data_IF_768513001467
#
_entry.id   IF_768513001467
#
_cell.length_a   1.000
_cell.length_b   1.000
_cell.length_c   1.000
_cell.angle_alpha   90.00
_cell.angle_beta   90.00
_cell.angle_gamma   90.00
#
_symmetry.space_group_name_H-M   'P 1'
#
loop_
_entity.id
_entity.type
_entity.pdbx_description
1 polymer ?
#
# COMPACT_ATOMS: atom_id res chain seq x y z
N UNK A 1 40.91 -48.88 51.81
CA UNK A 1 40.42 -47.59 52.02
C UNK A 1 40.13 -46.67 50.83
N UNK A 2 39.66 -46.68 49.12
CA UNK A 2 39.95 -46.16 48.58
C UNK A 2 38.46 -45.45 48.36
N UNK A 3 38.78 -43.73 48.38
CA UNK A 3 37.28 -43.29 47.98
C UNK A 3 37.80 -43.00 46.26
N UNK A 4 36.85 -42.97 46.36
CA UNK A 4 36.28 -42.27 44.62
C UNK A 4 35.90 -41.18 44.89
N UNK A 5 36.28 -40.01 44.07
CA UNK A 5 36.07 -38.72 43.61
C UNK A 5 35.11 -38.80 42.55
N UNK A 6 33.38 -38.53 42.70
CA UNK A 6 32.67 -38.04 41.51
C UNK A 6 32.95 -37.06 41.35
N UNK A 7 33.25 -36.32 40.33
CA UNK A 7 33.20 -35.40 39.33
C UNK A 7 31.74 -34.79 38.45
N UNK A 8 31.21 -33.69 39.53
CA UNK A 8 30.17 -33.65 38.18
C UNK A 8 30.28 -32.86 37.45
N UNK A 9 30.33 -33.01 36.51
CA UNK A 9 30.17 -31.49 35.24
C UNK A 9 28.79 -31.38 35.34
N UNK A 10 28.74 -29.76 35.39
CA UNK A 10 27.59 -28.75 34.83
C UNK A 10 28.02 -28.25 33.84
N UNK A 11 26.92 -28.62 32.99
CA UNK A 11 26.63 -28.47 31.93
C UNK A 11 26.07 -26.89 31.62
N UNK A 12 26.54 -25.72 30.64
CA UNK A 12 25.85 -25.05 31.39
C UNK A 12 25.37 -24.46 29.42
N UNK A 13 24.38 -24.76 29.28
CA UNK A 13 23.91 -24.76 27.83
C UNK A 13 23.33 -23.03 27.94
N UNK A 14 24.24 -22.31 26.77
CA UNK A 14 23.86 -20.69 26.51
C UNK A 14 22.88 -20.99 25.55
N UNK A 15 21.77 -20.28 26.08
CA UNK A 15 20.44 -20.02 24.89
C UNK A 15 20.83 -19.01 24.18
N UNK A 16 20.95 -18.61 23.04
CA UNK A 16 21.41 -17.61 22.39
C UNK A 16 19.51 -17.41 21.86
N UNK A 17 19.36 -16.15 22.46
CA UNK A 17 17.93 -15.98 22.68
C UNK A 17 18.39 -14.89 20.91
N UNK A 18 17.82 -15.02 19.89
CA UNK A 18 17.46 -14.21 19.09
C UNK A 18 16.87 -13.33 19.13
N UNK A 19 17.20 -11.84 19.26
CA UNK A 19 16.29 -10.82 19.74
C UNK A 19 16.09 -10.79 17.59
N UNK A 20 14.83 -10.54 17.74
CA UNK A 20 14.75 -10.13 16.32
C UNK A 20 14.82 -8.39 16.45
N UNK A 21 15.68 -7.88 16.30
CA UNK A 21 16.02 -6.29 15.87
C UNK A 21 14.86 -6.21 14.97
N UNK A 22 13.91 -5.45 15.85
CA UNK A 22 12.58 -4.60 14.60
C UNK A 22 12.83 -3.77 13.72
N UNK A 23 13.10 -3.71 12.80
CA UNK A 23 13.65 -2.89 11.44
C UNK A 23 12.78 -1.47 11.96
N UNK A 24 13.99 -0.42 12.53
CA UNK A 24 12.97 0.79 12.77
C UNK A 24 12.59 1.54 11.57
N UNK A 25 11.59 1.78 11.48
CA UNK A 25 10.55 2.73 10.51
C UNK A 25 11.41 4.09 10.02
N UNK A 26 11.29 4.44 8.73
CA UNK A 26 11.36 5.33 8.03
C UNK A 26 10.98 6.25 8.58
N UNK A 27 11.33 7.70 8.62
CA UNK A 27 10.18 8.98 8.61
C UNK A 27 9.51 8.80 7.87
N UNK A 28 8.63 9.24 7.83
CA UNK A 28 7.53 9.53 6.03
C UNK A 28 7.90 11.09 6.16
N UNK A 29 8.49 11.79 6.78
CA UNK A 29 9.06 13.44 6.11
C UNK A 29 9.94 13.04 5.48
N UNK A 30 10.42 11.67 5.15
CA UNK A 30 11.68 12.15 4.63
C UNK A 30 11.65 10.94 3.33
N UNK A 31 10.70 11.24 1.65
CA UNK A 31 10.82 10.38 1.26
C UNK A 31 11.93 9.97 0.14
N UNK A 32 13.32 10.74 0.37
CA UNK A 32 14.19 10.22 -0.02
C UNK A 32 15.41 9.31 0.35
N UNK A 33 14.89 8.80 1.79
CA UNK A 33 15.34 7.94 2.23
C UNK A 33 14.49 6.37 2.14
N UNK A 34 13.71 6.67 0.79
CA UNK A 34 13.13 5.15 0.77
C UNK A 34 13.40 4.19 -0.15
N UNK A 35 14.35 4.33 -0.34
CA UNK A 35 15.23 3.15 -1.73
C UNK A 35 15.77 2.11 -1.55
N UNK A 36 14.83 1.25 -0.98
CA UNK A 36 15.10 -0.17 -0.39
C UNK A 36 14.37 -0.46 -1.39
N UNK A 37 15.15 -1.98 -2.34
CA UNK A 37 14.71 -2.88 -3.44
C UNK A 37 13.56 -3.85 -3.14
N UNK A 38 12.64 -3.68 -4.05
CA UNK A 38 11.68 -4.79 -3.01
C UNK A 38 12.25 -6.28 -3.51
N UNK A 39 12.15 -7.57 -2.70
CA UNK A 39 11.94 -8.75 -3.06
C UNK A 39 11.61 -8.89 -4.73
N UNK A 40 11.78 -9.98 -5.28
CA UNK A 40 11.04 -10.28 -6.80
C UNK A 40 9.70 -10.47 -6.39
N UNK A 41 9.31 -10.96 -5.53
CA UNK A 41 7.60 -11.14 -5.24
C UNK A 41 7.46 -11.13 -3.81
N UNK A 42 6.17 -10.53 -3.35
CA UNK A 42 5.86 -10.10 -1.86
C UNK A 42 4.89 -10.05 -1.88
N UNK A 43 4.06 -10.18 -0.61
CA UNK A 43 2.66 -10.38 -0.55
C UNK A 43 2.70 -9.25 0.78
N UNK A 44 1.10 -7.94 0.48
CA UNK A 44 0.76 -7.63 1.44
C UNK A 44 -0.76 -7.56 2.03
N UNK A 45 -0.47 -7.93 3.20
CA UNK A 45 -1.80 -7.86 4.06
C UNK A 45 -2.34 -6.60 4.24
N UNK A 46 -3.94 -6.35 3.66
CA UNK A 46 -4.35 -4.95 3.86
C UNK A 46 -5.47 -5.41 5.39
N UNK A 47 -5.54 -4.94 6.46
CA UNK A 47 -6.24 -5.25 7.70
C UNK A 47 -7.16 -3.82 7.76
N UNK A 48 -8.71 -3.90 6.49
CA UNK A 48 -9.54 -2.83 6.34
C UNK A 48 -10.81 -2.75 7.75
N UNK A 49 -11.61 -1.68 7.43
CA UNK A 49 -13.15 -1.94 7.96
C UNK A 49 -13.54 -2.71 7.54
N UNK A 50 -13.69 -3.06 6.14
CA UNK A 50 -14.67 -3.95 5.17
C UNK A 50 -14.25 -5.79 5.57
N UNK A 51 -12.67 -5.91 6.08
CA UNK A 51 -12.36 -7.26 6.09
C UNK A 51 -10.68 -7.07 5.71
N UNK A 52 -10.58 -8.66 5.47
CA UNK A 52 -9.24 -8.63 5.39
C UNK A 52 -8.68 -8.97 3.64
N UNK A 53 -7.92 -8.59 2.74
CA UNK A 53 -7.32 -8.91 1.65
C UNK A 53 -6.36 -9.19 1.21
N UNK A 54 -5.23 -9.64 0.29
CA UNK A 54 -3.90 -9.89 0.43
C UNK A 54 -3.28 -9.45 -1.05
N UNK A 55 -2.79 -8.69 -1.12
CA UNK A 55 -2.05 -8.49 -2.35
C UNK A 55 -0.82 -8.83 -2.35
N UNK A 56 -0.61 -9.49 -3.51
CA UNK A 56 0.91 -10.07 -4.43
C UNK A 56 1.04 -9.17 -5.02
N UNK A 57 2.27 -8.52 -5.06
CA UNK A 57 2.89 -7.89 -5.72
C UNK A 57 4.45 -8.74 -6.27
N UNK A 58 4.31 -8.38 -7.45
CA UNK A 58 5.23 -9.06 -8.72
C UNK A 58 6.25 -8.25 -9.47
N UNK A 59 7.23 -7.92 -8.56
CA UNK A 59 8.37 -6.87 -8.97
C UNK A 59 8.89 -6.54 -10.83
N UNK A 60 8.98 -7.34 -11.43
CA UNK A 60 9.28 -7.94 -12.87
C UNK A 60 7.97 -6.99 -13.86
N UNK A 61 7.26 -7.12 -13.31
CA UNK A 61 5.76 -6.44 -13.73
C UNK A 61 5.74 -5.04 -13.71
N UNK A 62 6.18 -4.14 -12.68
CA UNK A 62 6.41 -3.32 -12.82
C UNK A 62 7.29 -2.53 -11.72
N UNK A 63 8.72 -2.40 -11.84
CA UNK A 63 10.16 -2.53 -10.94
C UNK A 63 10.49 -1.26 -10.12
N UNK A 64 9.76 0.07 -10.65
CA UNK A 64 9.51 0.97 -9.57
C UNK A 64 8.61 1.29 -8.95
N UNK A 65 6.88 0.72 -9.57
CA UNK A 65 6.14 0.65 -8.87
C UNK A 65 6.04 -0.26 -7.50
N UNK A 66 6.96 -0.99 -8.16
CA UNK A 66 6.88 -2.38 -7.02
C UNK A 66 7.98 -1.89 -5.90
N UNK A 67 8.91 -1.33 -6.08
CA UNK A 67 9.61 -0.76 -4.87
C UNK A 67 9.86 0.63 -3.95
N UNK A 68 8.64 1.45 -4.74
CA UNK A 68 7.42 2.69 -4.24
C UNK A 68 6.74 1.47 -3.31
N UNK A 69 5.96 1.00 -3.82
CA UNK A 69 4.61 0.10 -2.80
C UNK A 69 5.37 -0.32 -1.49
N UNK A 70 6.62 -1.31 -1.87
CA UNK A 70 7.20 -1.86 -0.90
C UNK A 70 8.16 -0.48 -0.11
N UNK A 71 8.30 0.09 -0.21
CA UNK A 71 9.10 0.68 0.99
C UNK A 71 7.92 1.78 1.76
N UNK A 72 6.67 2.21 0.98
CA UNK A 72 5.51 2.74 1.43
C UNK A 72 5.10 1.81 2.30
N UNK A 73 4.77 1.04 2.68
CA UNK A 73 4.14 -0.44 3.44
C UNK A 73 4.94 -0.55 4.16
N UNK A 74 6.37 -0.84 3.86
CA UNK A 74 6.94 -1.35 5.16
C UNK A 74 7.11 -0.07 6.23
N UNK A 75 6.97 1.07 6.12
CA UNK A 75 7.04 2.38 6.56
C UNK A 75 5.72 3.02 7.15
N UNK A 76 4.89 1.75 7.11
CA UNK A 76 3.40 2.65 7.63
C UNK A 76 2.33 3.29 7.00
N UNK A 77 2.93 4.02 6.16
CA UNK A 77 2.39 4.68 5.35
C UNK A 77 1.12 4.84 4.61
N UNK A 78 0.34 3.77 4.41
CA UNK A 78 -1.03 3.58 4.43
C UNK A 78 -1.72 3.09 5.69
N UNK A 79 -1.40 3.47 6.31
CA UNK A 79 -1.72 2.77 7.87
C UNK A 79 -3.20 3.85 7.87
N UNK A 80 -4.43 3.89 7.98
CA UNK A 80 -5.09 4.89 8.57
C UNK A 80 -6.02 5.69 7.24
N UNK A 81 -5.41 5.10 6.01
CA UNK A 81 -5.99 5.69 4.50
C UNK A 81 -6.98 5.21 4.33
N UNK A 82 -8.03 6.24 4.22
CA UNK A 82 -9.29 5.60 3.38
C UNK A 82 -9.41 5.66 1.75
N UNK A 83 -10.30 4.96 1.09
CA UNK A 83 -10.52 4.18 -0.27
C UNK A 83 -11.32 5.60 -0.91
N UNK A 84 -10.69 6.32 -0.96
CA UNK A 84 -10.91 7.71 -0.98
C UNK A 84 -12.15 7.93 -2.38
N UNK A 85 -11.91 7.07 -3.43
CA UNK A 85 -12.44 7.36 -4.57
C UNK A 85 -12.65 6.08 -4.87
N UNK A 86 -14.22 5.27 -5.28
CA UNK A 86 -14.55 4.22 -5.65
C UNK A 86 -15.25 4.60 -6.40
N UNK A 87 -15.57 4.11 -7.73
CA UNK A 87 -16.39 4.29 -8.92
C UNK A 87 -16.57 2.39 -9.03
N UNK A 88 -17.73 2.49 -9.28
CA UNK A 88 -18.27 0.89 -9.69
C UNK A 88 -18.01 0.58 -10.75
N UNK A 89 -17.52 -0.65 -11.00
CA UNK A 89 -17.92 -0.93 -12.51
C UNK A 89 -16.10 -0.38 -12.90
N UNK A 90 -15.74 0.48 -12.24
CA UNK A 90 -14.09 1.13 -12.94
C UNK A 90 -12.84 0.39 -11.90
N UNK A 91 -12.81 1.23 -10.80
CA UNK A 91 -11.62 1.02 -9.65
C UNK A 91 -11.89 1.15 -8.43
N UNK A 92 -11.23 1.02 -7.43
CA UNK A 92 -11.06 1.67 -5.76
C UNK A 92 -9.62 2.44 -5.41
N UNK A 93 -9.86 3.59 -5.20
CA UNK A 93 -8.58 4.49 -5.33
C UNK A 93 -8.22 4.73 -3.80
N UNK A 94 -7.11 4.58 -3.46
CA UNK A 94 -6.35 5.25 -2.10
C UNK A 94 -4.87 5.85 -2.26
N UNK A 95 -4.28 6.08 -1.01
CA UNK A 95 -2.80 6.37 -1.14
C UNK A 95 -2.89 7.98 -1.25
N UNK A 96 -3.59 8.75 -0.54
CA UNK A 96 -3.82 10.07 -0.06
C UNK A 96 -3.20 10.00 1.55
N UNK A 97 -2.16 10.62 2.03
CA UNK A 97 -2.02 10.07 3.35
C UNK A 97 -3.13 11.23 4.01
N UNK A 98 -3.56 10.41 5.26
CA UNK A 98 -4.27 11.18 6.29
C UNK A 98 -3.89 12.37 7.00
N UNK A 99 -2.36 12.55 7.13
CA UNK A 99 -2.10 13.66 7.65
C UNK A 99 -1.19 14.51 6.58
N UNK A 100 -2.21 16.07 6.26
CA UNK A 100 -1.58 16.64 5.19
C UNK A 100 -0.01 16.98 5.38
N UNK A 101 0.18 17.23 6.12
CA UNK A 101 2.02 17.28 5.59
C UNK A 101 2.56 16.49 5.44
N UNK A 102 2.37 15.07 5.23
CA UNK A 102 2.94 14.09 5.00
C UNK A 102 2.34 14.08 3.33
N UNK A 103 1.30 13.94 3.24
CA UNK A 103 0.63 14.04 2.11
C UNK A 103 1.25 14.87 1.03
N UNK A 104 1.66 16.13 1.29
CA UNK A 104 2.08 17.57 0.71
C UNK A 104 3.49 17.28 0.38
N UNK A 105 4.10 16.51 1.60
CA UNK A 105 5.62 16.24 1.29
C UNK A 105 5.40 14.93 0.25
N UNK A 106 5.17 14.22 0.25
CA UNK A 106 4.85 12.95 -0.76
C UNK A 106 4.32 13.35 -2.15
N UNK A 107 3.58 14.26 -2.29
CA UNK A 107 2.78 15.09 -3.56
C UNK A 107 4.92 15.76 -4.27
N UNK A 108 5.15 15.72 -3.61
CA UNK A 108 6.57 16.49 -4.35
C UNK A 108 7.78 15.36 -4.49
N UNK A 109 7.84 13.89 -4.38
CA UNK A 109 8.40 13.43 -4.38
C UNK A 109 7.65 11.76 -5.37
N UNK A 110 7.89 12.61 -6.74
CA UNK A 110 7.62 11.47 -7.83
C UNK A 110 8.03 10.72 -8.44
N UNK A 111 7.73 9.59 -8.94
CA UNK A 111 8.64 9.09 -10.08
C UNK A 111 8.35 8.71 -11.22
N UNK A 112 9.05 8.09 -12.32
CA UNK A 112 8.50 7.56 -13.69
C UNK A 112 8.24 6.66 -13.57
N UNK A 113 6.29 6.37 -14.50
CA UNK A 113 5.98 4.90 -14.59
C UNK A 113 7.00 4.01 -15.28
N UNK A 114 6.71 2.86 -14.92
CA UNK A 114 7.34 1.57 -15.61
C UNK A 114 6.48 1.37 -16.97
N UNK A 115 7.49 0.39 -18.05
CA UNK A 115 6.58 0.26 -19.32
C UNK A 115 5.60 -1.10 -18.99
N UNK A 116 4.37 -0.89 -19.56
CA UNK A 116 3.33 -1.69 -19.08
C UNK A 116 3.93 -3.34 -19.65
N UNK A 117 3.93 -3.96 -18.45
CA UNK A 117 4.21 -5.40 -18.84
C UNK A 117 3.19 -6.37 -18.68
N UNK A 118 2.41 -6.31 -17.70
CA UNK A 118 1.19 -6.74 -17.11
C UNK A 118 0.22 -5.09 -17.37
N UNK A 119 -1.14 -6.02 -17.56
CA UNK A 119 -2.82 -5.03 -17.96
C UNK A 119 -3.07 -5.43 -16.66
N UNK A 120 -4.21 -3.79 -16.82
CA UNK A 120 -5.14 -3.79 -15.93
C UNK A 120 -6.32 -4.56 -15.91
N UNK A 121 -5.95 -5.74 -15.07
CA UNK A 121 -6.95 -6.77 -15.19
C UNK A 121 -7.80 -6.91 -14.08
N UNK A 122 -8.88 -7.30 -13.88
CA UNK A 122 -9.83 -7.28 -12.72
C UNK A 122 -8.68 -7.47 -11.63
N UNK A 123 -8.84 -7.02 -10.55
CA UNK A 123 -7.89 -7.62 -9.19
C UNK A 123 -6.99 -6.81 -9.16
N UNK A 124 -6.30 -6.25 -10.10
CA UNK A 124 -4.45 -6.21 -10.62
C UNK A 124 -4.66 -4.32 -9.86
N UNK A 125 -3.27 -4.44 -8.74
CA UNK A 125 -3.26 -2.86 -8.45
C UNK A 125 -1.78 -2.08 -9.23
N UNK A 126 -2.33 -0.43 -9.73
CA UNK A 126 -1.77 0.06 -10.26
C UNK A 126 -1.58 1.32 -9.67
N UNK A 127 -0.73 2.08 -10.14
CA UNK A 127 -0.34 3.37 -9.51
C UNK A 127 -1.16 4.27 -9.94
N UNK A 128 -1.84 5.23 -9.63
CA UNK A 128 -2.72 6.46 -10.47
C UNK A 128 -1.02 7.30 -10.61
N UNK A 129 -1.47 8.04 -11.53
CA UNK A 129 -0.51 8.88 -12.84
C UNK A 129 -1.36 10.18 -13.19
N UNK A 130 -0.66 11.26 -13.12
CA UNK A 130 -0.74 12.70 -13.32
C UNK A 130 0.45 13.51 -13.86
N UNK A 131 -0.18 14.43 -14.63
CA UNK A 131 0.52 15.33 -15.58
C UNK A 131 1.27 15.32 -16.82
N UNK A 132 2.18 15.61 -17.37
CA UNK A 132 2.64 15.77 -18.91
C UNK A 132 3.88 15.98 -18.38
N UNK A 133 5.27 15.51 -18.98
CA UNK A 133 5.03 13.62 -18.48
C UNK A 133 4.31 13.26 -17.16
N UNK A 134 3.64 11.75 -17.39
CA UNK A 134 3.02 11.57 -16.57
C UNK A 134 3.92 11.21 -15.35
N UNK A 135 3.63 11.16 -14.03
CA UNK A 135 4.40 10.74 -12.81
C UNK A 135 3.23 10.55 -12.11
N UNK A 136 3.75 9.68 -11.15
CA UNK A 136 2.97 8.72 -9.99
C UNK A 136 3.66 8.96 -8.77
N UNK A 137 2.62 8.87 -7.80
CA UNK A 137 3.61 9.19 -6.30
C UNK A 137 3.17 8.44 -5.18
N UNK A 138 1.72 8.19 -4.66
CA UNK A 138 1.81 7.54 -3.50
C UNK A 138 0.54 6.61 -3.97
N UNK A 139 -0.30 7.28 -4.95
CA UNK A 139 -1.92 6.78 -4.93
C UNK A 139 -1.70 5.47 -5.84
N UNK A 140 -2.32 5.01 -5.18
CA UNK A 140 -2.80 3.54 -6.21
C UNK A 140 -4.04 3.08 -5.74
N UNK A 141 -4.62 1.99 -6.78
CA UNK A 141 -6.23 1.52 -7.42
C UNK A 141 -6.01 0.50 -7.67
N UNK A 142 -7.26 -0.68 -7.21
CA UNK A 142 -7.41 -1.72 -7.18
C UNK A 142 -8.60 -1.32 -8.54
N UNK A 143 -8.35 -2.33 -9.75
CA UNK A 143 -9.41 -2.95 -10.68
C UNK A 143 -10.69 -3.53 -10.52
N UNK A 144 -11.55 -3.12 -10.35
CA UNK A 144 -12.98 -4.06 -9.69
C UNK A 144 -13.61 -4.49 -10.93
N UNK A 145 -12.78 -3.88 -12.28
CA UNK A 145 -13.09 -5.25 -13.74
C UNK A 145 -11.80 -5.35 -14.54
N UNK A 146 -12.07 -5.76 -15.60
CA UNK A 146 -10.48 -5.58 -16.48
C UNK A 146 -10.76 -3.69 -17.19
N UNK A 147 -9.97 -3.34 -16.99
CA UNK A 147 -9.67 -2.01 -17.77
C UNK A 147 -7.98 -1.78 -18.25
N UNK A 148 -8.42 -2.72 -19.19
CA UNK A 148 -7.31 -2.96 -20.03
C UNK A 148 -7.42 -1.85 -21.46
N UNK A 149 -8.22 -0.97 -21.66
CA UNK A 149 -7.96 0.60 -21.59
C UNK A 149 -6.82 1.56 -21.42
N UNK A 150 -6.58 1.39 -19.80
CA UNK A 150 -5.59 1.95 -19.76
C UNK A 150 -4.31 1.46 -20.06
N UNK A 151 -3.89 0.24 -20.20
CA UNK A 151 -2.84 -0.38 -20.68
C UNK A 151 -1.72 0.49 -21.66
N UNK A 152 -2.45 1.09 -22.78
CA UNK A 152 -2.56 1.97 -24.18
C UNK A 152 -2.16 3.56 -23.29
N UNK A 153 -2.72 3.80 -21.97
CA UNK A 153 -2.21 4.89 -21.47
C UNK A 153 -0.67 5.12 -20.28
N UNK A 154 -0.12 3.41 -20.47
CA UNK A 154 0.99 3.77 -19.74
C UNK A 154 -0.03 3.30 -18.32
N UNK A 155 -0.79 2.82 -17.67
CA UNK A 155 -0.79 2.20 -16.77
C UNK A 155 -0.09 0.86 -16.27
N UNK A 156 0.72 1.15 -15.44
CA UNK A 156 1.24 -0.38 -15.53
C UNK A 156 0.91 -1.13 -14.11
N UNK A 157 0.33 -2.05 -14.15
CA UNK A 157 0.26 -3.12 -12.87
C UNK A 157 1.29 -3.45 -12.55
N UNK A 158 1.44 -3.35 -10.91
CA UNK A 158 2.57 -4.18 -10.20
C UNK A 158 2.43 -5.40 -9.22
N UNK A 159 0.85 -5.42 -9.28
CA UNK A 159 0.39 -6.40 -8.38
C UNK A 159 -1.17 -7.00 -8.58
N UNK A 160 -2.09 -7.83 -7.38
CA UNK A 160 -3.23 -8.38 -7.93
C UNK A 160 -3.29 -9.03 -6.47
N UNK A 161 -5.25 -8.69 -6.46
CA UNK A 161 -5.39 -9.45 -4.87
C UNK A 161 -5.68 -10.72 -5.14
N UNK A 162 -4.72 -11.42 -4.36
CA UNK A 162 -4.55 -12.85 -4.01
C UNK A 162 -5.86 -13.45 -3.50
N UNK A 163 -5.90 -12.92 -2.19
CA UNK A 163 -6.72 -13.09 -1.14
C UNK A 163 -7.95 -12.17 -1.18
N UNK A 164 -9.33 -12.04 -0.46
CA UNK A 164 -10.11 -11.71 0.07
C UNK A 164 -10.41 -10.39 -1.22
N UNK A 165 -10.97 -11.26 -2.34
CA UNK A 165 -11.00 -10.15 -3.91
C UNK A 165 -12.55 -9.72 -3.47
N UNK A 166 -13.44 -10.32 -2.84
CA UNK A 166 -14.86 -10.63 -2.40
C UNK A 166 -14.66 -8.86 -1.55
N UNK A 167 -13.90 -8.80 -0.44
CA UNK A 167 -14.24 -7.58 0.57
C UNK A 167 -13.27 -6.75 -0.16
N UNK A 168 -11.65 -6.44 -1.08
CA UNK A 168 -11.95 -5.80 -2.03
C UNK A 168 -12.21 -5.43 -3.06
N UNK A 169 -13.27 -6.10 -3.68
CA UNK A 169 -14.45 -5.89 -4.80
C UNK A 169 -16.02 -5.28 -4.16
N UNK A 170 -15.94 -5.09 -2.88
CA UNK A 170 -17.24 -4.77 -2.23
C UNK A 170 -16.41 -3.38 -1.10
N UNK A 171 -16.01 -2.98 -1.54
CA UNK A 171 -14.84 -1.75 -0.57
C UNK A 171 -16.07 -0.53 -0.92
N UNK A 172 -16.72 0.26 -0.21
CA UNK A 172 -17.79 0.77 -0.05
C UNK A 172 -17.80 2.36 -1.08
N UNK A 173 -18.66 2.45 -2.45
CA UNK A 173 -18.57 2.81 -3.79
C UNK A 173 -19.62 3.35 -3.74
N UNK A 174 -20.40 4.11 -2.77
CA UNK A 174 -21.70 4.77 -2.80
C UNK A 174 -21.65 5.86 -2.82
N UNK A 175 -20.07 6.92 -3.06
CA UNK A 175 -20.04 8.37 -2.93
C UNK A 175 -19.51 8.19 -4.29
N UNK A 176 -18.79 7.26 -5.12
CA UNK A 176 -18.49 7.35 -6.18
C UNK A 176 -17.66 8.09 -6.81
N UNK A 177 -17.01 8.88 -7.64
CA UNK A 177 -16.12 9.63 -8.05
C UNK A 177 -16.31 11.30 -7.56
N UNK A 178 -14.70 11.48 -7.64
CA UNK A 178 -14.76 13.28 -7.49
C UNK A 178 -15.97 14.14 -8.44
N UNK A 179 -16.18 15.53 -7.37
CA UNK A 179 -17.32 16.38 -7.94
C UNK A 179 -16.34 17.09 -9.08
N UNK A 180 -15.05 16.73 -9.23
CA UNK A 180 -14.88 17.39 -10.67
C UNK A 180 -14.56 16.54 -11.47
N UNK A 181 -15.38 15.03 -11.77
CA UNK A 181 -15.40 14.01 -12.33
C UNK A 181 -17.10 13.83 -12.52
N UNK A 182 -17.94 14.97 -11.95
CA UNK A 182 -19.23 14.70 -11.95
C UNK A 182 -19.56 13.79 -10.78
N UNK A 183 -19.18 13.61 -9.90
CA UNK A 183 -19.22 12.50 -8.86
C UNK A 183 -19.50 13.20 -7.99
N UNK A 184 -20.36 12.67 -6.20
CA UNK A 184 -20.35 12.72 -5.27
C UNK A 184 -19.33 12.52 -4.18
N UNK A 185 -17.91 12.31 -4.52
CA UNK A 185 -17.07 11.73 -3.56
C UNK A 185 -16.29 12.60 -3.19
N UNK A 186 -14.96 12.49 -2.18
CA UNK A 186 -14.46 13.45 -1.59
C UNK A 186 -13.55 14.27 -2.93
N UNK A 187 -13.10 15.64 -2.68
CA UNK A 187 -12.70 16.77 -2.81
C UNK A 187 -11.31 16.43 -2.83
N UNK A 188 -10.18 16.47 -4.25
CA UNK A 188 -9.07 16.18 -3.94
C UNK A 188 -7.99 17.19 -3.34
N UNK A 189 -8.73 18.37 -3.45
CA UNK A 189 -8.03 19.34 -3.12
C UNK A 189 -8.33 19.67 -1.79
N UNK A 190 -9.72 19.50 -1.36
CA UNK A 190 -9.57 19.40 -0.07
C UNK A 190 -9.08 18.41 1.19
N UNK A 191 -9.17 17.06 0.45
CA UNK A 191 -8.59 16.27 0.73
C UNK A 191 -6.92 16.17 1.31
N UNK A 192 -6.59 17.00 -0.08
CA UNK A 192 -4.83 17.19 0.07
C UNK A 192 -4.34 18.21 1.31
N UNK A 193 -5.62 19.14 1.80
CA UNK A 193 -5.27 19.74 2.55
C UNK A 193 -6.06 20.01 3.98
N UNK A 194 -6.60 18.78 4.37
CA UNK A 194 -7.66 18.84 5.58
C UNK A 194 -7.26 17.14 5.89
N UNK A 195 -6.90 16.35 5.38
CA UNK A 195 -6.74 14.94 5.31
C UNK A 195 -7.96 14.11 5.70
N UNK A 196 -7.71 13.09 6.77
CA UNK A 196 -8.76 12.57 7.55
C UNK A 196 -9.99 13.25 8.30
N UNK A 197 -9.70 14.44 8.53
CA UNK A 197 -10.42 14.95 9.36
C UNK A 197 -11.75 15.57 8.07
N UNK A 198 -11.33 15.95 7.32
CA UNK A 198 -12.45 16.19 6.22
C UNK A 198 -13.54 14.93 5.73
N UNK A 199 -12.51 13.73 5.28
CA UNK A 199 -12.94 12.30 5.20
C UNK A 199 -14.05 11.79 6.36
N UNK A 200 -13.67 11.95 7.66
CA UNK A 200 -14.20 11.60 8.85
C UNK A 200 -15.30 12.68 9.21
N UNK A 201 -15.58 14.07 8.63
CA UNK A 201 -16.54 14.81 8.71
C UNK A 201 -17.73 14.56 8.14
N UNK A 202 -16.84 14.76 6.85
CA UNK A 202 -18.52 14.31 5.25
C UNK A 202 -18.37 12.87 4.52
N UNK A 203 -17.50 11.95 4.81
CA UNK A 203 -17.40 11.08 4.34
C UNK A 203 -17.49 9.79 5.10
N UNK A 204 -18.34 9.41 6.32
CA UNK A 204 -18.10 8.63 6.93
C UNK A 204 -18.51 7.57 6.78
N UNK A 205 -19.05 7.10 5.61
CA UNK A 205 -19.02 5.51 5.34
C UNK A 205 -17.99 5.43 4.47
N UNK A 206 -16.60 5.88 4.43
CA UNK A 206 -15.90 4.96 3.21
C UNK A 206 -14.61 4.40 4.15
N UNK A 207 -14.58 2.99 3.71
CA UNK A 207 -13.90 1.82 3.91
C UNK A 207 -12.42 2.82 4.40
N UNK A 208 -11.57 1.70 5.68
CA UNK A 208 -10.52 3.26 5.84
C UNK A 208 -9.31 1.39 5.77
N UNK A 209 -7.79 1.69 5.64
CA UNK A 209 -6.66 0.97 5.73
C UNK A 209 -6.79 0.71 7.49
N UNK A 210 -6.99 -0.49 8.05
CA UNK A 210 -6.27 -0.34 9.57
C UNK A 210 -5.02 -0.14 9.28
N UNK A 211 -4.78 -1.42 8.82
CA UNK A 211 -2.95 -1.41 8.99
C UNK A 211 -2.43 -2.01 7.76
N UNK A 212 -1.49 -1.97 6.72
CA UNK A 212 -0.87 -2.57 5.72
C UNK A 212 0.71 -3.13 6.18
N UNK A 213 0.84 -4.51 5.82
CA UNK A 213 1.82 -5.12 6.24
C UNK A 213 2.66 -6.01 5.17
N UNK A 214 3.71 -6.19 5.01
CA UNK A 214 4.71 -7.30 4.08
C UNK A 214 4.22 -8.65 5.22
N UNK A 215 3.91 -9.63 4.14
CA UNK A 215 3.90 -10.66 4.66
C UNK A 215 5.49 -11.50 4.04
N UNK A 216 5.36 -12.52 4.95
CA UNK A 216 6.70 -13.39 4.44
C UNK A 216 6.61 -13.73 3.20
#
# INVERSE_FOLDING_TARGET
MTRALLAVAVVFELSIGAATVAAQKISLMNPAAFKDEAPATYNVKFDTSAGVFVVRVTRDWAPKAADRFYNLVKNGFYDGIRFHRAVPNFMTQFGVHGNPTVANIWTRAPFSPDKVKHGNKRMTLTFAMGGNPATATTQVFINVRDNSNLDGQGFAAFGEVVEGQDIAGKLYSGYGDAPSRGGNGPDNARLAKEGNAYLEKDFTKLDHIKQATIEP
#
